data_IF_469868011759
#
_entry.id   IF_469868011759
#
_cell.length_a   1.000
_cell.length_b   1.000
_cell.length_c   1.000
_cell.angle_alpha   90.00
_cell.angle_beta   90.00
_cell.angle_gamma   90.00
#
_symmetry.space_group_name_H-M   'P 1'
#
loop_
_entity.id
_entity.type
_entity.pdbx_description
1 polymer ?
#
# COMPACT_ATOMS: atom_id res chain seq x y z
N UNK A 1 -16.32 17.58 1.31
CA UNK A 1 -16.96 18.27 0.20
C UNK A 1 -16.21 16.91 -0.11
N UNK A 2 -15.97 16.12 -1.23
CA UNK A 2 -15.10 15.27 -1.70
C UNK A 2 -15.21 16.16 -3.12
N UNK A 3 -13.55 16.21 -3.55
CA UNK A 3 -13.88 16.84 -4.64
C UNK A 3 -12.75 15.79 -5.32
N UNK A 4 -12.20 15.57 -6.89
CA UNK A 4 -11.75 14.80 -7.66
C UNK A 4 -10.77 16.01 -8.86
N UNK A 5 -9.74 15.05 -8.89
CA UNK A 5 -9.29 15.80 -9.82
C UNK A 5 -9.06 15.22 -11.45
N UNK A 6 -9.10 15.70 -12.29
CA UNK A 6 -8.66 15.14 -13.75
C UNK A 6 -7.39 15.91 -14.34
N UNK A 7 -6.80 14.96 -15.13
CA UNK A 7 -5.24 14.91 -15.45
C UNK A 7 -5.48 15.17 -16.94
N UNK A 8 -5.03 15.92 -17.55
CA UNK A 8 -5.13 15.80 -18.96
C UNK A 8 -3.52 15.96 -19.37
N UNK A 9 -2.99 15.18 -20.39
CA UNK A 9 -1.25 15.34 -20.92
C UNK A 9 -0.41 16.44 -19.66
N UNK A 10 -1.10 15.76 -18.49
CA UNK A 10 0.42 16.88 -17.64
C UNK A 10 -0.36 17.72 -16.99
N UNK A 11 -1.68 18.22 -16.63
CA UNK A 11 -2.24 19.63 -17.09
C UNK A 11 -3.42 18.93 -16.02
N UNK A 12 -3.86 19.58 -14.77
CA UNK A 12 -4.90 19.35 -14.40
C UNK A 12 -6.27 20.13 -14.75
N UNK A 13 -6.95 19.19 -15.54
CA UNK A 13 -7.98 19.61 -16.45
C UNK A 13 -9.20 19.73 -15.57
N UNK A 14 -9.81 19.00 -14.61
CA UNK A 14 -11.19 19.14 -14.29
C UNK A 14 -11.69 18.96 -13.25
N UNK A 15 -12.14 19.27 -12.25
CA UNK A 15 -12.42 19.33 -10.77
C UNK A 15 -13.83 18.88 -10.65
N UNK A 16 -14.00 17.57 -10.46
CA UNK A 16 -15.18 16.55 -9.92
C UNK A 16 -15.21 16.66 -8.95
N UNK A 17 -16.48 17.67 -8.46
CA UNK A 17 -17.07 17.94 -6.97
C UNK A 17 -18.09 16.81 -6.85
N UNK A 18 -18.13 16.22 -5.42
CA UNK A 18 -19.62 15.28 -5.57
C UNK A 18 -19.63 15.83 -3.99
N UNK A 19 -20.83 16.91 -4.12
CA UNK A 19 -20.94 17.76 -2.67
C UNK A 19 -23.04 17.59 -2.61
N UNK A 20 -23.10 17.01 -1.31
CA UNK A 20 -24.61 17.28 -0.48
C UNK A 20 -24.44 18.10 0.07
N UNK A 21 -25.19 19.38 -0.03
CA UNK A 21 -24.74 20.21 0.73
C UNK A 21 -26.12 20.19 1.38
N UNK A 22 -26.07 20.78 2.78
CA UNK A 22 -27.14 20.71 3.71
C UNK A 22 -26.74 21.95 4.36
N UNK A 23 -27.70 23.58 4.74
CA UNK A 23 -27.35 24.49 4.71
C UNK A 23 -28.92 24.70 5.94
N UNK A 24 -28.23 24.52 7.40
CA UNK A 24 -28.76 25.06 8.49
C UNK A 24 -28.19 26.44 8.71
N UNK A 25 -29.11 27.37 8.92
CA UNK A 25 -28.30 28.66 9.49
C UNK A 25 -29.54 29.07 10.39
N UNK A 26 -29.02 29.85 11.91
CA UNK A 26 -29.64 30.35 12.55
C UNK A 26 -31.05 31.16 12.50
N UNK A 27 -30.80 31.55 11.28
CA UNK A 27 -31.96 32.34 10.65
C UNK A 27 -33.53 31.23 10.13
N UNK A 28 -33.28 30.04 9.88
CA UNK A 28 -34.24 29.39 9.87
C UNK A 28 -34.11 28.81 7.89
N UNK A 29 -33.10 29.53 7.42
CA UNK A 29 -32.80 29.14 5.86
C UNK A 29 -32.56 27.50 5.59
N UNK A 30 -33.01 26.49 4.76
CA UNK A 30 -33.12 25.10 4.86
C UNK A 30 -32.95 25.78 3.25
N UNK A 31 -31.88 25.26 3.05
CA UNK A 31 -31.35 24.98 1.14
C UNK A 31 -31.08 23.46 1.17
N UNK A 32 -31.09 22.42 0.31
CA UNK A 32 -30.60 21.54 -0.41
C UNK A 32 -30.24 21.48 -1.50
N UNK A 33 -29.07 21.02 -1.85
CA UNK A 33 -28.85 20.68 -3.38
C UNK A 33 -27.99 19.72 -3.99
N UNK A 34 -28.78 19.24 -5.29
CA UNK A 34 -27.72 17.72 -5.97
C UNK A 34 -26.49 18.02 -6.06
N UNK A 35 -25.91 17.05 -6.09
CA UNK A 35 -24.53 17.03 -6.55
C UNK A 35 -24.20 17.20 -7.71
N UNK A 36 -23.37 18.40 -8.24
CA UNK A 36 -22.85 18.36 -9.61
C UNK A 36 -21.47 18.45 -9.78
N UNK A 37 -20.84 18.77 -10.81
CA UNK A 37 -19.37 18.95 -10.99
C UNK A 37 -19.36 20.51 -11.58
N UNK A 38 -18.08 20.65 -11.03
CA UNK A 38 -17.67 21.98 -11.12
C UNK A 38 -15.99 22.08 -12.22
N UNK A 39 -16.26 22.52 -13.53
CA UNK A 39 -15.41 22.27 -14.45
C UNK A 39 -14.69 23.81 -13.97
N UNK A 40 -13.26 23.01 -14.27
CA UNK A 40 -11.85 23.88 -14.13
C UNK A 40 -10.73 23.45 -14.03
N UNK A 41 -9.88 24.14 -14.79
CA UNK A 41 -8.42 23.46 -15.10
C UNK A 41 -6.94 24.44 -14.31
N UNK A 42 -6.15 23.77 -14.27
CA UNK A 42 -5.16 24.41 -13.57
C UNK A 42 -3.71 24.15 -14.50
N UNK A 43 -3.00 25.06 -14.92
CA UNK A 43 -2.16 25.19 -15.85
C UNK A 43 -0.79 24.86 -15.60
N UNK A 44 0.03 23.68 -14.07
CA UNK A 44 1.18 23.68 -13.76
C UNK A 44 1.08 22.82 -12.91
N UNK A 45 1.68 21.55 -12.44
CA UNK A 45 1.93 20.72 -11.08
C UNK A 45 2.98 21.18 -10.15
N UNK A 46 2.88 21.30 -8.76
CA UNK A 46 3.38 21.91 -7.96
C UNK A 46 2.84 21.65 -6.87
N UNK A 47 3.84 21.05 -6.34
CA UNK A 47 3.67 20.10 -4.54
C UNK A 47 4.26 21.52 -3.55
N UNK A 48 3.86 21.61 -2.71
CA UNK A 48 3.82 22.85 -1.79
C UNK A 48 3.30 24.10 -2.42
N UNK A 49 2.84 24.32 -3.42
CA UNK A 49 2.13 25.45 -3.97
C UNK A 49 0.60 25.34 -3.02
N UNK A 50 0.42 26.39 -3.01
CA UNK A 50 -0.99 27.04 -2.41
C UNK A 50 -1.65 27.51 -3.80
N UNK A 51 -3.27 27.09 -3.65
CA UNK A 51 -3.95 27.56 -4.98
C UNK A 51 -5.11 27.87 -4.17
N UNK A 52 -5.94 29.13 -4.92
CA UNK A 52 -7.35 29.82 -4.68
C UNK A 52 -8.14 29.64 -5.90
N UNK A 53 -9.01 28.75 -5.75
CA UNK A 53 -9.79 28.44 -7.13
C UNK A 53 -11.15 29.38 -6.95
N UNK A 54 -11.76 29.59 -7.64
CA UNK A 54 -13.30 30.48 -7.72
C UNK A 54 -13.94 29.76 -8.49
N UNK A 55 -15.03 28.88 -8.35
CA UNK A 55 -16.02 28.80 -9.18
C UNK A 55 -17.59 29.66 -8.83
N UNK A 56 -18.46 30.04 -9.91
CA UNK A 56 -19.66 30.23 -10.32
C UNK A 56 -20.78 29.13 -10.40
N UNK A 57 -21.26 28.78 -9.26
CA UNK A 57 -22.24 28.12 -9.74
C UNK A 57 -23.90 28.46 -9.73
N UNK A 58 -25.04 27.20 -10.45
CA UNK A 58 -26.60 28.27 -10.18
C UNK A 58 -26.75 28.23 -9.22
N UNK A 59 -26.46 27.55 -7.74
CA UNK A 59 -26.24 28.08 -6.54
C UNK A 59 -25.54 29.61 -6.19
N UNK A 60 -24.62 29.45 -6.28
CA UNK A 60 -23.74 30.56 -5.92
C UNK A 60 -22.48 30.52 -6.27
N UNK A 61 -21.51 31.45 -5.47
CA UNK A 61 -19.96 31.57 -5.38
C UNK A 61 -19.14 30.25 -4.59
N UNK A 62 -18.06 29.48 -4.93
CA UNK A 62 -17.48 28.49 -4.01
C UNK A 62 -16.16 29.34 -4.30
N UNK A 63 -15.60 29.56 -3.18
CA UNK A 63 -13.94 29.81 -3.62
C UNK A 63 -13.08 27.67 -2.71
N UNK A 64 -12.64 27.27 -3.24
CA UNK A 64 -11.78 26.59 -2.74
C UNK A 64 -9.97 27.05 -2.44
N UNK A 65 -9.74 27.23 -1.52
CA UNK A 65 -8.20 27.29 -1.02
C UNK A 65 -8.12 26.08 -0.72
N UNK A 66 -6.46 25.44 -0.70
CA UNK A 66 -5.65 24.78 -0.13
C UNK A 66 -4.01 24.54 -0.87
N UNK A 67 -3.93 23.38 -0.46
CA UNK A 67 -2.24 23.19 -0.94
C UNK A 67 -2.16 21.68 -1.83
N UNK A 68 -1.24 21.69 -2.48
CA UNK A 68 -0.82 20.02 -3.03
C UNK A 68 0.38 19.63 -1.73
N UNK A 69 -0.59 18.79 -1.13
CA UNK A 69 0.37 17.74 -0.19
C UNK A 69 1.38 16.87 -0.98
N UNK A 70 1.13 16.25 -2.88
CA UNK A 70 1.89 15.59 -3.24
C UNK A 70 1.55 16.24 -4.53
N UNK A 71 2.19 15.28 -5.78
CA UNK A 71 1.70 15.47 -6.51
C UNK A 71 0.38 14.78 -7.47
N UNK A 72 -0.35 13.76 -6.42
CA UNK A 72 -1.51 13.40 -6.66
C UNK A 72 -2.51 13.70 -5.44
N UNK A 73 -2.33 14.46 -4.17
CA UNK A 73 -3.17 14.86 -3.27
C UNK A 73 -3.59 16.31 -2.96
N UNK A 74 -4.14 16.86 -2.64
CA UNK A 74 -4.40 18.25 -2.10
C UNK A 74 -6.01 18.36 -1.24
N UNK A 75 -5.41 18.99 -0.54
CA UNK A 75 -6.21 19.63 1.13
C UNK A 75 -6.51 20.87 1.05
N UNK A 76 -7.56 21.38 1.36
CA UNK A 76 -7.71 22.55 2.29
C UNK A 76 -9.40 23.06 2.54
N UNK A 77 -9.45 24.30 2.59
CA UNK A 77 -10.63 24.73 2.75
C UNK A 77 -11.43 25.30 1.90
N UNK A 78 -12.77 25.30 1.99
CA UNK A 78 -13.71 26.06 1.14
C UNK A 78 -14.59 26.85 1.73
N UNK A 79 -15.17 28.05 0.96
CA UNK A 79 -16.15 29.17 1.63
C UNK A 79 -17.05 29.20 0.46
N UNK A 80 -18.39 28.26 0.40
CA UNK A 80 -19.35 28.63 -0.13
C UNK A 80 -20.71 29.56 -0.01
N UNK A 81 -20.79 30.25 -1.03
CA UNK A 81 -22.13 31.31 -0.78
C UNK A 81 -23.04 30.93 -1.69
N UNK A 82 -24.41 30.11 -1.10
CA UNK A 82 -25.07 29.39 -1.30
C UNK A 82 -26.17 31.04 -1.07
N UNK A 83 -26.39 31.69 -2.29
CA UNK A 83 -27.75 32.66 -2.37
C UNK A 83 -27.29 33.49 -1.03
N UNK A 84 -28.22 34.64 -0.77
CA UNK A 84 -28.20 35.79 -0.12
C UNK A 84 -28.11 35.15 1.34
N UNK A 85 -28.57 34.19 1.75
CA UNK A 85 -29.05 33.88 3.68
C UNK A 85 -27.15 32.81 3.97
N UNK A 86 -27.02 31.58 2.82
CA UNK A 86 -26.27 30.61 2.99
C UNK A 86 -24.54 30.60 3.04
N UNK A 87 -24.07 30.88 3.88
CA UNK A 87 -22.63 30.65 3.79
C UNK A 87 -22.02 29.26 4.39
N UNK A 88 -21.46 28.40 3.38
CA UNK A 88 -20.66 26.70 4.18
C UNK A 88 -18.84 27.53 4.09
N UNK A 89 -18.65 27.06 5.36
CA UNK A 89 -17.12 26.94 5.40
C UNK A 89 -17.24 25.04 5.99
N UNK A 90 -15.73 24.66 5.34
CA UNK A 90 -15.44 23.71 5.97
C UNK A 90 -13.80 22.97 4.86
N UNK A 91 -13.79 21.97 5.42
CA UNK A 91 -12.47 21.38 4.56
C UNK A 91 -12.64 20.60 3.31
N UNK A 92 -11.72 20.13 2.38
CA UNK A 92 -12.09 19.34 1.69
C UNK A 92 -10.52 18.58 1.08
N UNK A 93 -10.45 17.76 1.08
CA UNK A 93 -9.67 16.65 0.25
C UNK A 93 -9.79 16.37 -0.67
N UNK A 94 -8.70 15.81 -2.02
CA UNK A 94 -8.76 15.18 -3.27
C UNK A 94 -7.72 14.45 -3.72
N UNK A 95 -8.20 13.64 -4.15
CA UNK A 95 -7.54 12.30 -4.53
C UNK A 95 -7.26 12.63 -5.82
N UNK A 96 -6.23 12.48 -6.81
CA UNK A 96 -5.61 11.80 -8.55
C UNK A 96 -6.95 10.88 -8.91
N UNK A 97 -7.58 11.34 -10.00
CA UNK A 97 -8.14 10.12 -10.96
C UNK A 97 -7.39 10.28 -12.30
N UNK A 98 -7.29 9.17 -12.62
CA UNK A 98 -6.15 9.02 -14.41
C UNK A 98 -7.38 9.10 -15.42
N UNK A 99 -7.17 10.22 -16.24
CA UNK A 99 -8.23 10.66 -17.17
C UNK A 99 -8.49 9.29 -18.08
N UNK A 100 -9.86 8.29 -18.41
CA UNK A 100 -9.77 7.90 -19.42
C UNK A 100 -10.47 8.53 -21.10
N UNK A 101 -9.31 8.73 -21.62
CA UNK A 101 -9.20 9.53 -22.82
C UNK A 101 -10.32 8.62 -23.86
N UNK A 102 -10.72 9.09 -24.51
CA UNK A 102 -11.84 8.58 -25.69
C UNK A 102 -11.35 7.18 -26.37
N UNK A 103 -11.42 6.21 -26.16
CA UNK A 103 -11.33 5.04 -26.72
C UNK A 103 -10.97 4.50 -27.93
N UNK A 104 -9.91 4.45 -28.26
CA UNK A 104 -9.47 4.11 -30.00
C UNK A 104 -8.20 4.56 -29.70
N UNK A 105 -7.56 2.88 -29.93
CA UNK A 105 -5.83 3.17 -29.97
C UNK A 105 -5.09 2.24 -29.43
N UNK A 106 -4.96 1.24 -30.43
CA UNK A 106 -4.01 0.09 -29.91
C UNK A 106 -2.80 0.29 -30.04
N UNK A 107 -2.35 0.49 -28.93
CA UNK A 107 -0.93 -0.01 -28.39
C UNK A 107 -0.69 -0.97 -28.11
N UNK A 108 0.36 -1.57 -28.96
CA UNK A 108 1.38 -3.19 -28.86
C UNK A 108 2.12 -2.89 -28.21
N UNK A 109 2.42 -2.46 -27.00
CA UNK A 109 3.25 -2.66 -25.40
C UNK A 109 3.19 -3.51 -25.33
N UNK A 110 3.80 -5.31 -25.57
CA UNK A 110 3.60 -6.03 -24.15
C UNK A 110 4.62 -6.11 -23.14
N UNK A 111 3.91 -5.65 -22.24
CA UNK A 111 3.93 -5.66 -20.74
C UNK A 111 3.75 -7.74 -20.83
N UNK A 112 4.43 -8.06 -20.12
CA UNK A 112 4.26 -9.45 -19.71
C UNK A 112 2.95 -9.41 -18.99
N UNK A 113 1.71 -10.15 -19.11
CA UNK A 113 0.12 -10.61 -19.12
C UNK A 113 0.12 -11.18 -16.99
N UNK A 114 0.30 -9.91 -16.37
CA UNK A 114 0.04 -10.14 -14.90
C UNK A 114 0.34 -8.86 -13.87
N UNK A 115 0.95 -8.23 -14.11
CA UNK A 115 1.19 -7.30 -13.42
C UNK A 115 0.39 -6.15 -13.19
N UNK A 116 -0.24 -5.85 -14.21
CA UNK A 116 -0.64 -4.38 -14.30
C UNK A 116 -2.37 -4.31 -13.51
N UNK A 117 -3.44 -4.94 -13.14
CA UNK A 117 -4.39 -5.15 -12.94
C UNK A 117 -5.08 -5.46 -11.80
N UNK A 118 -4.28 -5.53 -10.19
CA UNK A 118 -4.98 -6.47 -9.39
C UNK A 118 -4.52 -6.03 -7.84
N UNK A 119 -3.26 -4.88 -7.73
CA UNK A 119 -3.10 -4.18 -6.70
C UNK A 119 -4.44 -3.17 -6.82
N UNK A 120 -4.97 -2.60 -5.71
CA UNK A 120 -6.11 -1.51 -5.42
C UNK A 120 -5.01 -0.49 -5.84
N UNK A 121 -3.74 -0.55 -5.40
CA UNK A 121 -2.39 0.78 -5.37
C UNK A 121 -3.16 1.74 -4.68
N UNK A 122 -3.91 2.00 -4.30
CA UNK A 122 -4.65 2.84 -2.94
C UNK A 122 -4.14 2.27 -1.39
N UNK A 123 -3.71 2.79 -0.99
CA UNK A 123 -3.44 2.32 0.68
C UNK A 123 -4.65 2.54 1.27
N UNK A 124 -4.44 1.23 1.85
CA UNK A 124 -5.91 1.28 2.80
C UNK A 124 -5.59 1.11 4.22
N UNK A 125 -4.28 1.68 4.64
CA UNK A 125 -4.57 1.21 6.47
C UNK A 125 -5.21 2.70 6.97
N UNK A 126 -5.55 2.54 7.46
CA UNK A 126 -6.42 4.03 8.47
C UNK A 126 -4.77 5.00 9.00
N UNK A 127 -5.13 6.15 8.70
CA UNK A 127 -4.16 6.91 9.32
C UNK A 127 -3.56 6.54 10.74
N UNK A 128 -2.07 6.55 11.06
CA UNK A 128 -2.05 5.94 12.99
C UNK A 128 -2.62 6.96 13.98
N UNK A 129 -3.36 6.14 14.85
CA UNK A 129 -3.80 6.69 15.76
C UNK A 129 -3.09 7.82 16.95
N UNK A 130 -2.13 7.75 16.37
CA UNK A 130 -0.74 8.82 17.08
C UNK A 130 0.16 8.58 16.17
N UNK A 131 0.84 10.53 16.38
CA UNK A 131 1.97 10.58 15.77
C UNK A 131 3.11 9.95 16.32
N UNK A 132 4.14 8.98 15.38
CA UNK A 132 5.33 8.84 16.20
C UNK A 132 6.62 9.43 15.31
N UNK A 133 7.39 10.18 16.11
CA UNK A 133 8.37 10.68 15.47
C UNK A 133 9.22 9.64 14.59
N UNK A 134 10.01 10.13 13.21
CA UNK A 134 9.90 9.44 12.28
C UNK A 134 11.33 8.81 12.39
N UNK A 135 11.41 7.59 11.94
CA UNK A 135 13.13 7.03 12.37
C UNK A 135 13.83 7.18 11.08
N UNK A 136 13.47 7.83 10.29
CA UNK A 136 14.32 8.08 8.80
C UNK A 136 14.88 9.31 8.67
N UNK A 137 16.62 9.21 7.90
CA UNK A 137 17.10 10.42 7.87
C UNK A 137 16.66 11.40 7.30
N UNK A 138 17.22 12.68 8.24
CA UNK A 138 16.46 14.22 8.04
C UNK A 138 16.39 14.70 6.10
N UNK A 139 18.23 14.17 6.17
CA UNK A 139 17.94 14.32 5.36
C UNK A 139 17.84 13.16 3.54
N UNK A 140 16.65 12.20 4.41
CA UNK A 140 16.49 11.82 3.30
C UNK A 140 15.78 12.48 2.14
N UNK A 141 15.74 11.67 0.88
CA UNK A 141 14.92 12.18 -0.02
C UNK A 141 13.72 11.65 -0.12
N UNK A 142 12.78 12.53 -0.68
CA UNK A 142 11.14 12.92 -0.83
C UNK A 142 10.38 11.39 -0.73
N UNK A 143 11.01 10.58 -1.78
CA UNK A 143 10.83 8.97 -1.92
C UNK A 143 10.82 7.98 -0.72
N UNK A 144 11.83 8.27 -0.10
CA UNK A 144 12.59 7.60 1.26
C UNK A 144 11.30 7.78 1.84
N UNK A 145 10.87 9.52 2.77
CA UNK A 145 10.00 9.53 3.35
C UNK A 145 9.19 9.26 3.43
N UNK A 146 8.39 9.12 2.34
CA UNK A 146 6.90 9.01 1.80
C UNK A 146 6.76 7.43 2.07
N UNK A 147 7.81 6.26 1.61
CA UNK A 147 7.66 5.11 1.99
C UNK A 147 7.95 5.01 3.50
N UNK A 148 8.48 5.47 4.09
CA UNK A 148 8.82 5.73 5.57
C UNK A 148 7.35 6.43 6.13
N UNK A 149 6.64 7.05 5.70
CA UNK A 149 5.31 7.30 6.53
C UNK A 149 4.24 5.83 6.16
N UNK A 150 4.48 5.64 5.33
CA UNK A 150 3.36 4.98 4.95
C UNK A 150 4.14 3.12 5.89
N UNK A 151 5.39 2.58 5.91
CA UNK A 151 5.85 1.96 6.41
C UNK A 151 5.48 2.14 8.24
N UNK A 152 5.63 3.29 8.53
CA UNK A 152 5.29 4.05 10.24
C UNK A 152 3.70 3.81 10.53
N UNK A 153 2.91 4.06 9.78
CA UNK A 153 1.31 3.96 9.94
C UNK A 153 1.02 2.66 10.13
N UNK A 154 1.33 1.58 8.85
CA UNK A 154 1.02 0.28 9.00
C UNK A 154 1.84 -0.20 10.53
N UNK A 155 3.21 -0.39 10.77
CA UNK A 155 3.53 -0.60 11.64
C UNK A 155 3.11 -0.45 13.53
N UNK A 156 2.12 0.90 13.75
CA UNK A 156 1.61 1.90 13.92
C UNK A 156 -0.35 1.11 14.74
N UNK A 157 -0.56 0.56 13.29
CA UNK A 157 -1.60 0.04 13.44
C UNK A 157 -1.63 -1.57 13.97
N UNK A 158 -0.45 -2.31 13.59
CA UNK A 158 0.03 -3.36 14.03
C UNK A 158 0.51 -3.28 15.43
N UNK A 159 0.86 -2.59 15.97
CA UNK A 159 1.58 -2.38 17.45
C UNK A 159 2.59 -2.53 17.86
N UNK A 160 3.46 -2.40 16.15
CA UNK A 160 4.54 -2.46 16.45
C UNK A 160 5.75 -1.93 16.65
N UNK A 161 6.85 -2.06 16.96
CA UNK A 161 7.69 -0.50 17.02
C UNK A 161 8.45 -0.35 15.82
N UNK A 162 8.42 0.92 15.66
CA UNK A 162 9.11 1.76 14.25
C UNK A 162 10.37 1.07 14.06
N UNK A 163 10.54 0.67 12.96
CA UNK A 163 11.75 0.55 12.84
C UNK A 163 13.08 1.50 11.89
N UNK A 164 13.97 1.10 12.10
CA UNK A 164 14.87 2.52 11.46
C UNK A 164 15.25 2.38 9.99
N UNK A 165 14.81 3.54 9.80
CA UNK A 165 15.46 3.47 8.00
C UNK A 165 16.80 3.66 8.44
N UNK A 166 17.69 3.08 7.44
CA UNK A 166 19.33 3.18 7.57
C UNK A 166 20.06 3.69 6.49
N UNK A 167 20.80 4.65 6.53
CA UNK A 167 21.02 5.60 4.95
C UNK A 167 21.74 4.23 4.25
N UNK A 168 22.60 3.42 4.81
CA UNK A 168 23.49 2.38 4.15
C UNK A 168 22.45 1.49 3.24
N UNK A 169 21.25 0.86 3.87
CA UNK A 169 19.75 0.40 3.19
C UNK A 169 19.44 1.11 2.55
N UNK A 170 19.04 1.95 2.80
CA UNK A 170 18.85 3.65 1.40
C UNK A 170 19.41 3.24 0.20
N UNK A 171 20.39 3.84 0.63
CA UNK A 171 21.58 3.28 -0.57
C UNK A 171 21.55 2.25 -1.65
N UNK A 172 21.82 0.91 -0.82
CA UNK A 172 22.11 -0.54 -1.03
C UNK A 172 20.39 -0.53 -2.07
N UNK A 173 19.48 -0.36 -1.47
CA UNK A 173 18.15 -0.43 -2.33
C UNK A 173 17.55 0.33 -3.36
N UNK A 174 18.34 1.54 -3.10
CA UNK A 174 18.36 2.99 -4.57
C UNK A 174 19.48 2.18 -5.40
N UNK A 175 20.83 1.95 -5.23
CA UNK A 175 21.21 1.29 -5.83
C UNK A 175 20.96 0.26 -6.60
N UNK A 176 20.22 -0.43 -6.50
CA UNK A 176 19.64 -1.93 -6.42
C UNK A 176 18.31 -1.32 -7.78
N UNK A 177 17.43 -0.75 -7.25
CA UNK A 177 16.42 -0.40 -8.12
C UNK A 177 17.36 0.79 -9.56
N UNK A 178 17.77 1.02 -9.58
CA UNK A 178 18.27 2.04 -10.62
C UNK A 178 19.33 0.97 -11.44
N UNK A 179 19.92 -0.03 -10.88
CA UNK A 179 20.60 -1.52 -12.13
C UNK A 179 19.58 -1.85 -12.46
N UNK A 180 18.52 -2.29 -11.28
CA UNK A 180 17.26 -3.18 -12.52
C UNK A 180 17.02 -1.90 -13.29
N UNK A 181 16.35 -1.12 -13.58
CA UNK A 181 16.23 0.09 -14.51
C UNK A 181 17.23 0.12 -15.18
N UNK A 182 18.35 0.22 -15.54
CA UNK A 182 18.96 -0.03 -16.39
C UNK A 182 19.51 -0.90 -17.10
N UNK A 183 19.37 -1.80 -16.58
CA UNK A 183 19.52 -3.39 -17.02
C UNK A 183 18.40 -4.18 -17.38
N UNK A 184 17.34 -3.57 -17.21
CA UNK A 184 15.94 -3.91 -17.80
C UNK A 184 16.29 -5.31 -19.03
N UNK A 185 16.69 -4.81 -19.58
CA UNK A 185 16.65 -5.61 -21.01
C UNK A 185 17.47 -6.61 -21.43
N UNK A 186 18.89 -6.55 -20.15
CA UNK A 186 19.84 -7.65 -19.69
C UNK A 186 19.27 -8.56 -18.59
N UNK A 187 18.27 -8.49 -17.77
CA UNK A 187 17.32 -9.56 -17.14
C UNK A 187 16.48 -9.65 -17.67
N UNK A 188 15.86 -9.60 -18.80
CA UNK A 188 14.98 -10.25 -19.87
C UNK A 188 15.79 -11.15 -20.26
N UNK A 189 16.92 -10.74 -20.93
CA UNK A 189 17.47 -11.47 -22.19
C UNK A 189 18.12 -13.00 -20.91
N UNK A 190 18.14 -12.62 -20.02
CA UNK A 190 19.08 -13.60 -19.14
C UNK A 190 18.08 -14.76 -18.56
N UNK A 191 16.89 -13.76 -18.40
CA UNK A 191 15.98 -14.55 -16.93
C UNK A 191 16.93 -14.35 -15.92
N UNK A 192 17.00 -13.58 -15.34
CA UNK A 192 18.10 -13.58 -14.49
C UNK A 192 17.50 -13.04 -13.43
N UNK A 193 16.75 -13.67 -12.07
CA UNK A 193 15.90 -13.37 -10.99
C UNK A 193 15.94 -11.52 -10.61
N UNK A 194 15.12 -10.75 -10.81
CA UNK A 194 14.96 -9.10 -10.51
C UNK A 194 15.71 -9.02 -8.86
N UNK A 195 15.94 -9.65 -7.97
CA UNK A 195 16.77 -9.73 -7.04
C UNK A 195 18.29 -9.91 -6.90
N UNK A 196 19.25 -10.52 -7.45
CA UNK A 196 20.20 -10.56 -8.49
C UNK A 196 20.64 -9.81 -9.27
N UNK A 197 21.96 -9.44 -8.77
CA UNK A 197 22.75 -8.52 -9.72
C UNK A 197 23.71 -9.13 -10.22
N UNK A 198 24.17 -9.11 -12.02
CA UNK A 198 25.54 -9.85 -12.72
C UNK A 198 26.48 -8.43 -13.07
N UNK A 199 27.59 -9.61 -12.45
CA UNK A 199 28.64 -7.96 -12.63
C UNK A 199 29.04 -7.80 -13.88
N UNK A 200 28.44 -8.75 -15.00
CA UNK A 200 28.70 -8.37 -16.50
C UNK A 200 27.92 -7.43 -17.22
N UNK A 201 26.50 -6.75 -16.37
CA UNK A 201 25.69 -5.65 -17.20
C UNK A 201 26.10 -4.50 -16.90
N UNK A 202 27.11 -4.07 -15.95
CA UNK A 202 27.78 -2.64 -15.81
C UNK A 202 28.61 -2.13 -14.80
N UNK A 203 29.23 -1.20 -14.83
CA UNK A 203 30.26 -0.27 -13.56
C UNK A 203 29.47 -0.14 -12.75
N UNK A 204 28.07 -0.28 -12.64
CA UNK A 204 27.15 -0.02 -11.59
C UNK A 204 26.94 -0.78 -10.55
N UNK A 205 27.44 -2.02 -11.23
CA UNK A 205 27.48 -3.47 -10.28
C UNK A 205 27.69 -3.23 -8.92
N UNK A 206 27.26 -3.46 -7.81
CA UNK A 206 27.56 -3.14 -6.30
C UNK A 206 27.34 -4.69 -5.51
N UNK A 207 26.97 -5.48 -5.92
CA UNK A 207 26.88 -6.70 -5.21
C UNK A 207 25.84 -7.55 -5.64
N UNK A 208 26.01 -8.99 -6.12
CA UNK A 208 25.18 -10.09 -6.06
C UNK A 208 23.84 -9.95 -5.69
N UNK A 209 23.87 -10.23 -4.35
CA UNK A 209 22.49 -10.12 -3.73
C UNK A 209 22.07 -9.24 -2.75
N UNK A 210 21.02 -8.88 -1.91
CA UNK A 210 20.95 -7.89 -0.92
C UNK A 210 21.78 -7.32 0.14
N UNK A 211 22.40 -8.82 0.62
CA UNK A 211 23.47 -8.63 1.56
C UNK A 211 24.77 -8.31 0.81
N UNK A 212 25.11 -8.75 0.30
CA UNK A 212 26.38 -8.36 -0.65
C UNK A 212 26.21 -6.86 -1.18
N UNK A 213 25.12 -5.50 -1.55
CA UNK A 213 25.05 -4.61 -1.59
C UNK A 213 24.64 -3.96 -0.61
N UNK A 214 24.46 -4.52 0.86
CA UNK A 214 24.10 -3.83 1.73
C UNK A 214 25.44 -3.91 2.34
N UNK A 215 26.56 -4.42 2.55
CA UNK A 215 27.46 -4.68 2.33
C UNK A 215 28.75 -3.76 1.69
N UNK A 216 28.50 -3.59 0.80
CA UNK A 216 28.92 -2.63 0.16
C UNK A 216 28.98 -1.51 0.23
N UNK A 217 27.59 -1.13 0.72
CA UNK A 217 26.88 0.37 1.25
C UNK A 217 27.39 0.80 2.91
N UNK A 218 28.32 -0.21 3.20
CA UNK A 218 28.82 -0.04 4.92
C UNK A 218 28.03 -1.13 5.61
N UNK A 219 26.67 -1.28 5.43
CA UNK A 219 25.66 -1.56 6.19
C UNK A 219 26.03 -3.07 7.07
N UNK A 220 26.15 -2.80 8.56
CA UNK A 220 27.33 -3.93 9.16
C UNK A 220 26.28 -5.18 8.96
N UNK A 221 25.45 -5.52 8.79
CA UNK A 221 24.55 -7.23 8.99
C UNK A 221 24.32 -7.53 7.46
N UNK A 222 25.00 -8.47 6.77
CA UNK A 222 24.75 -8.95 5.73
C UNK A 222 23.08 -9.82 5.39
N UNK A 223 22.54 -10.30 6.77
CA UNK A 223 21.78 -11.01 6.65
C UNK A 223 20.42 -9.71 6.44
N UNK A 224 20.48 -9.57 4.98
CA UNK A 224 19.23 -9.23 4.48
C UNK A 224 18.27 -9.50 3.74
N UNK A 225 16.93 -9.05 4.31
CA UNK A 225 15.77 -9.71 3.53
C UNK A 225 15.58 -8.96 2.25
N UNK A 226 14.93 -9.38 1.24
CA UNK A 226 14.79 -7.88 0.43
C UNK A 226 13.53 -8.27 -0.61
N UNK A 227 12.33 -7.37 -0.97
CA UNK A 227 11.21 -7.44 -1.68
C UNK A 227 11.56 -6.32 -2.13
N UNK A 228 10.38 -6.64 -3.86
CA UNK A 228 10.86 -5.58 -4.91
C UNK A 228 9.58 -5.46 -5.80
N UNK A 229 8.90 -4.56 -6.29
CA UNK A 229 7.87 -4.16 -6.46
C UNK A 229 8.28 -3.75 -7.99
N UNK A 230 6.73 -3.41 -9.35
CA UNK A 230 7.54 -2.85 -10.23
C UNK A 230 5.98 -1.60 -10.57
N UNK A 231 5.36 -1.23 -9.61
CA UNK A 231 4.12 -0.58 -9.54
C UNK A 231 4.12 0.93 -10.01
N UNK A 232 5.57 1.63 -9.56
CA UNK A 232 5.86 3.04 -10.23
C UNK A 232 5.69 4.07 -8.94
N UNK A 233 5.90 3.94 -7.84
CA UNK A 233 5.31 4.25 -6.19
C UNK A 233 5.79 3.30 -4.78
N UNK A 234 5.94 4.47 -4.05
CA UNK A 234 5.82 4.23 -2.62
C UNK A 234 4.13 3.34 -2.41
N UNK A 235 2.95 3.88 -2.69
CA UNK A 235 1.93 3.52 -2.09
C UNK A 235 1.40 2.15 -2.84
N UNK A 236 1.65 2.35 -4.25
CA UNK A 236 1.43 0.67 -4.58
C UNK A 236 2.14 -0.08 -4.57
N UNK A 237 4.00 -0.06 -4.46
CA UNK A 237 4.43 -1.16 -3.68
C UNK A 237 4.04 -1.77 -2.64
N UNK A 238 3.88 -1.22 -1.84
CA UNK A 238 3.99 -0.76 0.27
C UNK A 238 2.68 -1.97 0.14
N UNK A 239 1.15 -1.17 -0.38
CA UNK A 239 -0.10 -2.24 -0.37
C UNK A 239 0.04 -2.92 -1.28
N UNK A 240 0.40 -3.18 -2.65
CA UNK A 240 0.96 -4.12 -3.27
C UNK A 240 1.14 -5.44 -2.31
N UNK A 241 3.00 -5.49 -1.66
CA UNK A 241 3.15 -6.53 -0.61
C UNK A 241 2.22 -6.75 0.15
N UNK A 242 1.60 -5.91 0.76
CA UNK A 242 0.54 -5.81 1.72
C UNK A 242 -0.62 -6.82 1.38
N UNK A 243 -0.77 -7.01 0.04
CA UNK A 243 -1.62 -7.79 -0.36
C UNK A 243 -1.45 -9.25 -0.51
N UNK A 244 0.02 -9.76 -0.40
CA UNK A 244 0.29 -10.61 -0.78
C UNK A 244 1.06 -11.62 0.29
N UNK A 245 1.53 -12.76 0.13
CA UNK A 245 1.86 -13.89 1.11
C UNK A 245 2.99 -13.70 1.65
N UNK A 246 4.36 -13.59 0.62
CA UNK A 246 5.75 -13.49 1.19
C UNK A 246 6.30 -12.09 1.56
N UNK A 247 5.89 -11.36 0.28
CA UNK A 247 6.40 -10.29 0.22
C UNK A 247 5.77 -9.33 1.89
N UNK A 248 4.79 -9.66 2.03
CA UNK A 248 4.00 -8.81 3.13
C UNK A 248 5.13 -8.90 4.45
N UNK A 249 5.01 -10.18 4.39
CA UNK A 249 6.56 -11.21 6.05
C UNK A 249 7.30 -9.61 6.51
N UNK A 250 8.33 -9.50 5.62
CA UNK A 250 9.52 -8.54 5.94
C UNK A 250 9.03 -7.08 6.91
N UNK A 251 7.58 -6.39 6.50
CA UNK A 251 7.57 -5.58 6.77
C UNK A 251 6.50 -5.30 8.19
N UNK A 252 5.82 -6.76 8.52
CA UNK A 252 4.83 -7.15 9.46
C UNK A 252 5.94 -7.60 10.29
N UNK A 253 7.02 -8.22 10.39
CA UNK A 253 7.42 -8.60 11.11
C UNK A 253 8.36 -8.50 12.51
N UNK A 254 7.75 -8.53 13.25
CA UNK A 254 8.08 -8.27 14.94
C UNK A 254 9.15 -8.04 14.82
N UNK A 255 10.35 -8.34 14.41
CA UNK A 255 11.91 -8.26 14.68
C UNK A 255 12.53 -7.15 13.71
N UNK A 256 11.72 -6.44 12.99
CA UNK A 256 11.90 -5.55 12.05
C UNK A 256 12.95 -4.38 12.61
N UNK A 257 14.08 -4.51 12.11
CA UNK A 257 14.92 -3.28 13.22
C UNK A 257 15.55 -1.93 12.65
N UNK A 258 15.67 -2.94 11.21
CA UNK A 258 16.18 -1.53 10.50
C UNK A 258 16.14 -2.09 9.04
N UNK A 259 15.59 -0.91 7.88
CA UNK A 259 14.95 -1.08 6.58
C UNK A 259 15.54 0.43 5.54
N UNK A 260 15.46 -0.34 4.46
CA UNK A 260 15.69 0.82 3.26
C UNK A 260 14.85 1.01 2.29
N UNK A 261 15.02 1.75 1.01
CA UNK A 261 14.06 2.43 0.59
C UNK A 261 14.63 2.79 -0.98
N UNK A 262 14.32 2.01 -2.13
CA UNK A 262 14.93 2.81 -3.25
C UNK A 262 13.80 2.53 -4.24
N UNK A 263 13.95 3.81 -5.32
CA UNK A 263 12.62 3.27 -6.41
C UNK A 263 13.85 3.88 -7.22
N UNK A 264 13.47 3.08 -8.74
CA UNK A 264 13.88 3.97 -9.69
C UNK A 264 13.04 4.42 -10.84
N UNK A 265 12.86 4.81 -11.84
CA UNK A 265 12.22 4.47 -13.26
C UNK A 265 12.43 5.29 -14.05
N UNK A 266 12.24 4.78 -15.49
CA UNK A 266 12.80 4.77 -17.02
C UNK A 266 11.66 4.80 -18.13
N UNK A 267 11.89 5.08 -19.23
CA UNK A 267 10.64 5.13 -19.99
C UNK A 267 10.40 3.85 -19.86
N UNK A 268 10.47 2.75 -20.13
CA UNK A 268 10.50 1.09 -19.72
C UNK A 268 10.95 0.25 -18.69
N UNK A 269 11.17 0.71 -17.86
CA UNK A 269 10.95 -0.17 -16.60
C UNK A 269 11.19 1.25 -14.64
N UNK A 270 10.33 0.38 -14.06
CA UNK A 270 10.11 1.18 -12.72
C UNK A 270 10.55 -0.24 -11.53
N UNK A 271 11.08 0.51 -10.76
CA UNK A 271 11.12 -0.51 -9.72
C UNK A 271 10.96 0.19 -8.40
N UNK A 272 10.32 -0.65 -7.58
CA UNK A 272 10.64 -0.01 -5.40
C UNK A 272 11.25 -1.25 -5.10
N UNK A 273 12.64 -0.95 -4.00
CA UNK A 273 12.72 -1.69 -3.28
C UNK A 273 12.95 -1.79 -2.04
N UNK A 274 12.37 -2.55 -0.98
CA UNK A 274 13.26 -3.15 0.57
C UNK A 274 14.06 -3.53 0.55
N UNK A 275 15.02 -3.03 1.08
CA UNK A 275 16.14 -3.74 1.94
C UNK A 275 15.57 -3.90 3.67
N UNK A 276 15.90 -4.84 4.15
CA UNK A 276 15.73 -5.45 5.68
C UNK A 276 16.06 -5.89 6.54
N UNK A 277 16.73 -6.07 7.68
CA UNK A 277 16.81 -6.24 8.51
C UNK A 277 16.21 -7.24 9.50
N UNK A 278 15.90 -8.19 10.16
CA UNK A 278 15.13 -8.83 10.85
C UNK A 278 15.39 -9.40 12.50
N UNK A 279 16.48 -8.56 13.03
CA UNK A 279 17.56 -8.73 14.09
C UNK A 279 17.10 -8.13 16.07
N UNK A 280 16.15 -7.32 15.24
CA UNK A 280 15.62 -6.66 16.69
C UNK A 280 14.57 -7.86 17.53
N UNK A 281 14.84 -7.11 18.62
CA UNK A 281 14.12 -7.49 20.12
C UNK A 281 12.96 -8.60 19.28
N UNK A 282 12.05 -9.28 19.99
CA UNK A 282 10.82 -9.77 19.64
C UNK A 282 9.76 -8.68 20.36
N UNK A 283 9.56 -8.14 19.23
CA UNK A 283 8.17 -7.03 20.05
C UNK A 283 6.63 -7.05 20.35
N UNK A 284 6.68 -8.32 19.39
CA UNK A 284 5.00 -9.32 19.99
C UNK A 284 4.96 -10.89 19.70
N UNK A 285 4.04 -11.11 20.95
CA UNK A 285 3.93 -12.64 20.32
C UNK A 285 2.53 -13.00 19.54
N UNK A 286 2.20 -12.20 18.69
CA UNK A 286 1.29 -12.26 17.66
C UNK A 286 1.23 -11.08 16.89
N UNK A 287 1.23 -11.90 15.30
CA UNK A 287 0.79 -10.04 14.61
C UNK A 287 0.37 -11.01 13.35
N UNK A 288 -0.85 -9.89 13.55
CA UNK A 288 -2.14 -10.75 12.23
C UNK A 288 -2.31 -9.58 11.47
N UNK A 289 -2.70 -9.96 9.96
CA UNK A 289 -2.91 -9.21 9.10
C UNK A 289 -4.12 -9.47 8.14
N UNK A 290 -5.10 -8.57 7.64
CA UNK A 290 -6.12 -7.63 8.47
C UNK A 290 -5.80 -7.63 9.73
N UNK A 291 -5.02 -6.50 10.07
CA UNK A 291 -5.33 -5.84 11.64
C UNK A 291 -6.44 -6.13 12.38
N UNK A 292 -6.95 -5.97 13.34
CA UNK A 292 -7.75 -5.99 14.10
C UNK A 292 -8.56 -4.69 14.26
N UNK A 293 -10.23 -4.52 13.35
CA UNK A 293 -10.58 -3.52 13.17
C UNK A 293 -10.14 -2.91 11.62
N UNK A 294 -9.67 -3.48 11.09
CA UNK A 294 -9.26 -2.97 9.57
C UNK A 294 -10.48 -2.71 8.52
N UNK A 295 -10.67 -1.87 8.08
CA UNK A 295 -11.59 -1.30 6.95
C UNK A 295 -11.00 -1.11 5.90
N UNK A 296 -11.71 -1.22 4.72
CA UNK A 296 -10.87 -1.01 3.46
C UNK A 296 -10.74 -2.68 3.11
N UNK A 297 -10.67 -3.32 3.35
CA UNK A 297 -9.83 -4.80 2.78
C UNK A 297 -10.54 -5.11 1.65
N UNK A 298 -9.57 -4.84 0.79
CA UNK A 298 -9.81 -5.90 -0.79
C UNK A 298 -10.52 -6.65 -0.66
N UNK A 299 -11.94 -7.06 -1.37
CA UNK A 299 -12.77 -8.45 -1.29
C UNK A 299 -11.96 -9.47 -1.80
N UNK A 300 -10.80 -9.41 -2.92
CA UNK A 300 -10.25 -9.74 -3.57
C UNK A 300 -8.64 -10.25 -4.03
N UNK A 301 -8.27 -11.45 -4.43
CA UNK A 301 -6.63 -10.72 -4.77
C UNK A 301 -6.54 -11.84 -5.64
N UNK A 302 -5.54 -11.41 -6.68
CA UNK A 302 -5.13 -11.91 -7.51
C UNK A 302 -4.60 -13.16 -7.80
N UNK A 303 -3.24 -13.59 -6.82
CA UNK A 303 -2.61 -14.29 -7.12
C UNK A 303 -1.32 -13.56 -7.24
N UNK A 304 -1.31 -12.49 -7.76
CA UNK A 304 -0.26 -12.11 -8.35
C UNK A 304 0.76 -11.67 -7.10
N UNK A 305 1.89 -12.56 -7.20
CA UNK A 305 3.38 -12.60 -5.97
C UNK A 305 4.30 -13.38 -7.44
N UNK A 306 5.72 -13.39 -6.76
CA UNK A 306 6.80 -13.94 -7.41
C UNK A 306 7.62 -14.36 -6.45
N UNK A 307 7.59 -15.44 -5.84
CA UNK A 307 7.03 -16.66 -6.24
C UNK A 307 5.56 -16.93 -6.29
N UNK A 308 4.94 -17.41 -6.93
CA UNK A 308 3.07 -17.36 -6.57
C UNK A 308 2.40 -18.51 -5.54
N UNK A 309 1.79 -18.61 -4.46
CA UNK A 309 1.93 -19.66 -3.72
C UNK A 309 0.20 -19.93 -4.09
N UNK A 310 0.26 -21.44 -4.10
CA UNK A 310 -0.34 -22.39 -4.06
C UNK A 310 -2.18 -22.38 -4.61
N UNK A 311 -2.61 -21.36 -5.75
CA UNK A 311 -3.73 -21.46 -6.41
C UNK A 311 -5.29 -22.28 -5.49
N UNK A 312 -6.29 -21.69 -5.08
CA UNK A 312 -7.35 -22.33 -4.76
C UNK A 312 -7.90 -23.51 -5.40
N UNK A 313 -8.69 -24.19 -5.86
CA UNK A 313 -9.58 -24.97 -6.48
C UNK A 313 -10.07 -24.28 -7.53
N UNK A 314 -10.33 -23.29 -7.42
CA UNK A 314 -11.54 -22.73 -8.13
C UNK A 314 -10.48 -21.30 -9.29
N UNK A 315 -9.11 -21.60 -8.90
CA UNK A 315 -8.04 -20.39 -9.47
C UNK A 315 -8.59 -18.97 -8.83
N UNK A 316 -7.37 -17.99 -9.36
CA UNK A 316 -7.52 -16.88 -8.63
C UNK A 316 -8.92 -16.14 -9.49
N UNK A 317 -9.45 -14.76 -8.80
CA UNK A 317 -8.72 -14.24 -8.21
C UNK A 317 -9.23 -14.92 -6.54
N UNK A 318 -8.66 -15.61 -5.09
CA UNK A 318 -9.22 -15.48 -3.84
C UNK A 318 -9.93 -14.70 -3.09
N UNK A 319 -9.93 -14.67 -1.80
CA UNK A 319 -10.29 -13.50 -1.17
C UNK A 319 -8.96 -12.77 -0.25
N UNK A 320 -8.89 -12.10 0.38
CA UNK A 320 -7.61 -10.79 0.79
C UNK A 320 -6.96 -12.06 1.22
N UNK A 321 -5.59 -11.83 1.47
CA UNK A 321 -4.40 -12.97 1.78
C UNK A 321 -4.80 -12.39 3.06
N UNK A 322 -4.49 -13.41 4.82
CA UNK A 322 -4.75 -13.05 5.78
C UNK A 322 -3.46 -13.78 6.47
N UNK A 323 -2.79 -13.48 7.40
CA UNK A 323 -1.46 -14.17 8.11
C UNK A 323 -1.37 -13.85 9.38
N UNK A 324 -0.83 -14.71 10.16
CA UNK A 324 -0.61 -14.62 11.97
C UNK A 324 0.64 -15.38 11.89
N UNK A 325 1.09 -14.55 12.65
CA UNK A 325 2.67 -14.67 12.87
C UNK A 325 2.46 -15.04 14.46
N UNK A 326 3.11 -16.32 14.97
CA UNK A 326 3.48 -16.36 16.48
C UNK A 326 4.41 -16.43 16.63
N UNK A 327 5.07 -15.76 18.67
CA UNK A 327 6.29 -15.99 18.85
C UNK A 327 5.76 -16.54 20.42
N UNK A 328 6.22 -17.09 21.66
CA UNK A 328 7.31 -18.84 19.84
C UNK A 328 6.18 -18.96 18.92
N UNK A 329 6.32 -20.05 18.51
CA UNK A 329 5.68 -20.93 17.17
C UNK A 329 4.86 -21.33 17.95
N UNK A 330 3.30 -21.64 17.46
CA UNK A 330 2.52 -22.14 18.16
C UNK A 330 1.76 -23.80 17.25
N UNK A 331 1.77 -24.51 17.62
CA UNK A 331 0.27 -25.70 17.29
C UNK A 331 -1.24 -25.04 16.67
N UNK A 332 -1.25 -24.65 15.22
CA UNK A 332 -2.69 -24.49 14.90
C UNK A 332 -3.87 -25.69 14.56
N UNK A 333 -4.72 -26.04 15.76
CA UNK A 333 -5.30 -27.02 15.99
C UNK A 333 -6.68 -26.76 14.83
N UNK A 334 -7.34 -25.94 14.71
CA UNK A 334 -8.05 -25.79 14.04
C UNK A 334 -8.21 -24.29 13.71
N UNK A 335 -8.75 -24.05 12.08
CA UNK A 335 -8.50 -22.24 11.23
C UNK A 335 -10.08 -22.50 10.99
N UNK A 336 -10.82 -21.19 11.12
CA UNK A 336 -11.69 -20.72 10.45
C UNK A 336 -12.01 -19.22 9.78
N UNK A 337 -12.55 -18.48 9.08
CA UNK A 337 -12.81 -17.52 8.11
C UNK A 337 -14.67 -17.70 8.36
N UNK A 338 -15.26 -16.29 8.69
CA UNK A 338 -16.47 -16.47 9.10
C UNK A 338 -17.06 -14.97 8.64
N UNK A 339 -18.24 -15.47 8.31
CA UNK A 339 -18.59 -13.97 7.93
C UNK A 339 -19.18 -13.52 9.08
N UNK A 340 -20.68 -12.25 8.83
CA UNK A 340 -21.04 -11.83 10.04
C UNK A 340 -21.87 -12.92 10.22
N UNK A 341 -22.54 -13.55 9.66
CA UNK A 341 -23.81 -14.66 9.88
C UNK A 341 -23.12 -15.94 10.65
N UNK A 342 -21.76 -15.50 10.42
CA UNK A 342 -21.14 -17.05 11.13
C UNK A 342 -20.97 -18.14 10.35
N UNK A 343 -21.37 -17.74 9.24
CA UNK A 343 -21.01 -19.14 7.86
C UNK A 343 -19.33 -18.79 7.55
N UNK A 344 -18.92 -20.29 7.63
CA UNK A 344 -17.42 -20.55 6.87
C UNK A 344 -17.19 -20.87 6.07
N UNK A 345 -16.11 -19.73 5.01
CA UNK A 345 -15.64 -19.78 3.80
C UNK A 345 -14.66 -21.32 4.18
N UNK A 346 -15.11 -21.75 2.75
CA UNK A 346 -13.54 -22.73 2.58
C UNK A 346 -12.52 -21.43 2.25
N UNK A 347 -11.05 -22.08 2.17
CA UNK A 347 -9.87 -21.28 2.08
C UNK A 347 -8.75 -22.34 1.79
N UNK A 348 -7.60 -21.67 1.42
CA UNK A 348 -6.31 -22.30 1.24
C UNK A 348 -5.73 -22.25 2.61
N UNK A 349 -5.38 -22.94 3.23
CA UNK A 349 -4.31 -23.29 4.75
C UNK A 349 -2.99 -23.31 4.14
N UNK A 350 -1.77 -22.36 4.41
CA UNK A 350 -0.34 -22.44 4.13
C UNK A 350 0.21 -22.47 5.74
N UNK A 351 1.19 -23.17 6.08
CA UNK A 351 2.07 -23.14 6.91
C UNK A 351 3.60 -23.56 6.31
N UNK A 352 4.91 -23.26 7.64
CA UNK A 352 5.61 -24.33 7.26
C UNK A 352 5.94 -25.20 6.67
N UNK A 353 4.94 -26.08 7.04
CA UNK A 353 4.78 -27.63 7.04
C UNK A 353 4.40 -28.01 5.70
N UNK A 354 3.83 -27.44 4.93
CA UNK A 354 2.88 -27.26 3.33
C UNK A 354 3.50 -26.51 2.51
N UNK A 355 3.91 -24.84 3.09
CA UNK A 355 4.72 -24.47 2.21
C UNK A 355 6.17 -23.88 2.02
N UNK A 356 7.31 -24.51 0.87
CA UNK A 356 8.51 -24.33 0.96
C UNK A 356 8.85 -23.05 0.80
N UNK A 357 8.10 -21.75 0.37
CA UNK A 357 8.58 -20.49 0.63
C UNK A 357 8.56 -20.50 1.76
N UNK A 358 6.90 -20.06 2.43
CA UNK A 358 6.59 -19.75 3.75
C UNK A 358 7.75 -20.27 4.64
N UNK A 359 7.69 -21.76 4.60
CA UNK A 359 8.94 -22.68 5.59
C UNK A 359 10.77 -21.74 5.11
N UNK A 360 10.81 -21.31 4.64
CA UNK A 360 12.38 -21.02 4.00
C UNK A 360 12.12 -19.37 4.74
N UNK A 361 11.06 -18.26 4.44
CA UNK A 361 10.99 -17.53 5.22
C UNK A 361 10.66 -17.26 6.76
N UNK A 362 9.59 -17.83 6.67
CA UNK A 362 9.30 -17.69 8.75
C UNK A 362 8.21 -18.75 9.06
N UNK A 363 8.87 -19.80 9.44
CA UNK A 363 8.47 -21.11 10.38
C UNK A 363 6.89 -21.03 11.16
N UNK A 364 6.78 -19.61 11.84
CA UNK A 364 6.22 -19.17 12.73
C UNK A 364 4.97 -18.73 12.70
N UNK A 365 5.00 -18.50 10.81
CA UNK A 365 3.75 -17.50 10.06
C UNK A 365 2.65 -18.94 9.58
N UNK A 366 1.24 -18.41 9.90
CA UNK A 366 0.44 -19.19 9.12
C UNK A 366 -0.09 -18.15 8.23
N UNK A 367 -0.88 -18.43 6.71
CA UNK A 367 -1.69 -18.16 5.98
C UNK A 367 -3.14 -18.82 5.87
N UNK A 368 -3.68 -17.72 5.24
CA UNK A 368 -5.33 -18.45 4.76
C UNK A 368 -5.94 -17.19 3.96
N UNK A 369 -6.02 -18.14 2.78
CA UNK A 369 -7.14 -16.65 2.21
C UNK A 369 -7.94 -17.63 1.04
N UNK A 370 -9.54 -17.60 0.58
CA UNK A 370 -10.65 -18.03 0.82
C UNK A 370 -10.77 -18.47 -0.44
N UNK A 371 -11.35 -19.51 -1.15
CA UNK A 371 -11.00 -19.71 -2.17
C UNK A 371 -11.92 -18.81 -3.13
N UNK A 372 -13.02 -17.98 -2.87
CA UNK A 372 -13.67 -17.50 -3.60
C UNK A 372 -13.18 -16.06 -2.95
N UNK A 373 -13.51 -14.33 -3.39
CA UNK A 373 -13.47 -13.04 -3.43
C UNK A 373 -14.48 -13.21 -2.07
N UNK A 374 -14.17 -12.37 -1.28
CA UNK A 374 -15.29 -12.08 0.32
C UNK A 374 -16.40 -11.03 -0.33
N UNK A 375 -17.70 -11.06 0.49
CA UNK A 375 -18.17 -10.38 0.41
C UNK A 375 -18.08 -8.87 1.15
N UNK A 376 -18.92 -8.08 0.98
CA UNK A 376 -18.65 -6.45 1.61
C UNK A 376 -19.58 -7.00 2.91
N UNK A 377 -18.43 -6.46 3.85
CA UNK A 377 -19.23 -6.40 5.34
C UNK A 377 -17.93 -7.40 6.20
N UNK A 378 -18.21 -7.36 7.63
CA UNK A 378 -17.25 -7.75 9.16
C UNK A 378 -16.77 -9.38 8.47
N UNK A 379 -15.79 -9.77 8.41
CA UNK A 379 -15.10 -11.44 8.32
C UNK A 379 -14.61 -11.37 9.77
N UNK A 380 -14.71 -12.53 10.44
CA UNK A 380 -13.63 -13.18 11.99
C UNK A 380 -13.09 -14.27 11.27
N UNK A 381 -11.59 -14.31 11.83
CA UNK A 381 -10.99 -15.20 11.59
C UNK A 381 -11.01 -15.67 13.46
N UNK A 382 -10.69 -17.42 13.21
CA UNK A 382 -10.84 -17.79 14.87
C UNK A 382 -9.50 -19.10 14.58
N UNK A 383 -8.49 -19.05 15.20
CA UNK A 383 -7.28 -20.38 15.44
C UNK A 383 -7.60 -20.59 16.87
N UNK A 384 -7.32 -21.99 16.56
CA UNK A 384 -8.14 -22.93 17.99
C UNK A 384 -6.07 -22.96 17.80
N UNK A 385 -5.37 -22.30 18.63
CA UNK A 385 -3.78 -22.99 18.78
C UNK A 385 -3.45 -23.63 20.69
N UNK A 386 -2.56 -24.09 20.50
CA UNK A 386 -2.23 -24.99 21.98
C UNK A 386 -0.74 -24.21 21.91
N UNK A 387 -0.39 -23.58 22.97
CA UNK A 387 0.64 -22.55 23.36
C UNK A 387 1.20 -23.68 24.49
N UNK A 388 2.50 -23.99 24.82
CA UNK A 388 2.82 -24.20 26.06
C UNK A 388 1.99 -25.51 26.90
N UNK A 389 1.03 -26.59 25.92
CA UNK A 389 0.00 -27.23 26.43
C UNK A 389 -1.25 -27.23 26.79
N UNK A 390 -1.46 -25.82 26.43
CA UNK A 390 -2.66 -25.05 26.61
C UNK A 390 -3.78 -24.52 25.23
N UNK A 391 -4.56 -25.03 25.46
CA UNK A 391 -5.37 -24.97 24.45
C UNK A 391 -5.75 -23.26 24.52
N UNK A 392 -5.95 -22.34 23.38
CA UNK A 392 -6.21 -21.13 22.70
C UNK A 392 -6.81 -20.71 21.83
N UNK A 393 -8.02 -19.98 22.38
CA UNK A 393 -8.55 -19.05 20.97
C UNK A 393 -8.38 -18.07 20.23
N UNK A 394 -7.85 -17.59 19.35
CA UNK A 394 -7.33 -16.53 18.98
C UNK A 394 -8.39 -16.31 17.54
N UNK A 395 -8.42 -15.17 18.06
CA UNK A 395 -10.10 -14.72 17.20
C UNK A 395 -9.87 -13.11 16.78
N UNK A 396 -9.96 -12.36 15.72
CA UNK A 396 -10.39 -10.89 14.94
C UNK A 396 -11.10 -10.89 13.79
N UNK A 397 -11.24 -9.62 13.78
CA UNK A 397 -12.41 -9.33 12.63
C UNK A 397 -11.80 -8.54 12.09
N UNK A 398 -12.15 -8.02 10.64
CA UNK A 398 -11.88 -7.05 9.83
C UNK A 398 -13.18 -6.90 8.83
N UNK A 399 -13.31 -5.56 8.24
CA UNK A 399 -13.87 -5.46 7.09
C UNK A 399 -13.71 -5.14 5.42
N UNK A 400 -14.48 -6.11 4.93
CA UNK A 400 -13.83 -5.81 3.69
C UNK A 400 -15.14 -4.79 2.76
N UNK A 401 -13.99 -3.94 2.01
CA UNK A 401 -15.10 -2.81 1.79
C UNK A 401 -15.07 -1.95 2.42
N UNK A 402 -15.40 -0.70 2.59
CA UNK A 402 -16.20 0.42 3.20
C UNK A 402 -17.06 0.56 4.34
#
# INVERSE_FOLDING_TARGET
MDVRFRVDSGQVTALQTVATWSCAGDDGCKASAPARALDGSFAAPLTGQSFTWKATTDLGAVTLSGAFGSTVQASGTYKAQLGPCCTAVGAWSADWVPGSGPTGGTQTGTQPAGWGKHSTGTWHPAPPRATVAPKTPTDAPEPQKAAATLVEALRAQLGLPMATQHAALNTAAQGHASFYVAHKAAYDNKGLSPHDQDPNFGSDFTGKNAGDRAKAAGHPNPAVVEIMAFTGGASGAIQGWLETVYHRLPLVHPRLDAWGWGQAKASKAQTEVIDATLVGPVAADLVVYPYPGQTGVPSAWSGNEGPQPPKPPGGYPSGPVITARFEPAVQVQSHELLDAKGTAAEHVWLTATNDKVLASFDAKTVVLYAHKPLTAGVWTVKLKVQRAGKDELVQWSFQVGN
#
